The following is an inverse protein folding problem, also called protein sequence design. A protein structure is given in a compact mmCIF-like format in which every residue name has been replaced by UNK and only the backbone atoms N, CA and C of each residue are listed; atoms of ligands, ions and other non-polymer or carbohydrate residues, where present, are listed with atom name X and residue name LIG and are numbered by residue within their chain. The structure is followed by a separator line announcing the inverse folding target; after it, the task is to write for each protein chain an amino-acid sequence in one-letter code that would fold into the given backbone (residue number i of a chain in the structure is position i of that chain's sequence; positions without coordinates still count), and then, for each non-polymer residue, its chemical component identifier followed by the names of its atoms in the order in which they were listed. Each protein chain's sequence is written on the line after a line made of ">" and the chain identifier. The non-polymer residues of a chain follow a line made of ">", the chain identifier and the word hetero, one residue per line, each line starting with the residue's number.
data_IF_384130671640
#
_entry.id   IF_384130671640
#
_cell.length_a   1.000
_cell.length_b   1.000
_cell.length_c   1.000
_cell.angle_alpha   90.00
_cell.angle_beta   90.00
_cell.angle_gamma   90.00
#
_symmetry.space_group_name_H-M   'P 1'
#
loop_
_entity.id
_entity.type
_entity.pdbx_description
1 polymer ?
#
# COMPACT_ATOMS: atom_id res chain seq x y z
N UNK A 1 -66.17 23.58 17.32
CA UNK A 1 -66.69 25.14 17.91
C UNK A 1 -65.16 26.16 18.38
N UNK A 2 -63.79 24.80 18.48
CA UNK A 2 -63.15 25.90 18.87
C UNK A 2 -62.36 26.72 17.50
N UNK A 3 -62.42 26.05 16.02
CA UNK A 3 -61.85 26.92 14.53
C UNK A 3 -63.15 28.13 14.76
N UNK A 4 -64.52 28.12 15.15
CA UNK A 4 -65.35 29.43 15.23
C UNK A 4 -64.69 30.32 15.88
N UNK A 5 -64.14 29.97 17.37
CA UNK A 5 -63.56 30.60 17.90
C UNK A 5 -62.35 31.78 17.79
N UNK A 6 -61.58 30.74 17.15
CA UNK A 6 -60.33 30.91 16.47
C UNK A 6 -60.70 32.19 15.53
N UNK A 7 -61.75 31.84 14.50
CA UNK A 7 -62.18 32.84 13.56
C UNK A 7 -62.68 34.09 13.80
N UNK A 8 -63.26 34.08 14.98
CA UNK A 8 -63.82 35.57 15.32
C UNK A 8 -62.61 35.74 16.18
N UNK A 9 -61.55 35.72 16.80
CA UNK A 9 -60.18 35.86 17.61
C UNK A 9 -59.93 36.63 16.41
N UNK A 10 -59.59 35.79 15.20
CA UNK A 10 -58.62 36.32 13.84
C UNK A 10 -59.27 37.47 13.41
N UNK A 11 -60.49 37.28 13.28
CA UNK A 11 -61.46 38.43 12.77
C UNK A 11 -61.09 39.67 13.55
N UNK A 12 -61.14 39.50 15.17
CA UNK A 12 -61.52 40.93 15.89
C UNK A 12 -59.59 41.53 15.82
N UNK A 13 -58.56 40.59 15.69
CA UNK A 13 -57.22 41.09 15.56
C UNK A 13 -56.83 41.90 14.42
N UNK A 14 -57.99 41.44 13.35
CA UNK A 14 -57.08 42.12 12.06
C UNK A 14 -57.93 43.58 11.72
N UNK A 15 -59.71 42.98 12.59
CA UNK A 15 -60.13 44.44 12.21
C UNK A 15 -60.23 45.66 13.41
N UNK A 16 -59.41 45.69 14.00
CA UNK A 16 -59.31 46.35 15.67
C UNK A 16 -58.63 48.02 15.08
N UNK A 17 -58.33 47.94 13.63
CA UNK A 17 -57.48 49.90 13.94
C UNK A 17 -58.05 50.03 12.43
N UNK A 18 -58.33 51.48 12.53
CA UNK A 18 -58.26 52.31 11.02
C UNK A 18 -57.09 51.86 9.83
N UNK A 19 -57.32 51.33 8.66
CA UNK A 19 -56.40 51.02 7.60
C UNK A 19 -55.42 51.93 7.29
N UNK A 20 -54.28 51.62 7.24
CA UNK A 20 -53.27 52.73 6.41
C UNK A 20 -52.87 51.87 5.52
N UNK A 21 -51.98 52.58 4.51
CA UNK A 21 -52.03 51.62 3.54
C UNK A 21 -50.79 50.85 3.22
N UNK A 22 -50.04 51.18 4.61
CA UNK A 22 -49.11 50.13 5.26
C UNK A 22 -49.90 48.89 5.42
N UNK A 23 -50.56 49.32 6.15
CA UNK A 23 -50.95 47.48 6.84
C UNK A 23 -52.12 46.40 5.57
N UNK A 24 -52.75 46.99 5.09
CA UNK A 24 -53.20 46.15 3.73
C UNK A 24 -51.95 45.65 2.94
N UNK A 25 -50.96 46.66 2.63
CA UNK A 25 -50.09 45.42 2.06
C UNK A 25 -49.08 44.68 3.35
N UNK A 26 -49.26 45.08 4.34
CA UNK A 26 -48.62 43.83 5.98
C UNK A 26 -49.91 42.80 5.40
N UNK A 27 -51.05 42.44 5.29
CA UNK A 27 -51.94 41.33 5.60
C UNK A 27 -52.09 40.88 4.05
N UNK A 28 -51.84 41.55 3.11
CA UNK A 28 -51.35 40.93 1.54
C UNK A 28 -50.23 39.92 1.76
N UNK A 29 -49.21 40.52 2.52
CA UNK A 29 -48.11 39.63 2.24
C UNK A 29 -48.26 38.49 3.31
N UNK A 30 -48.83 38.51 4.22
CA UNK A 30 -49.33 37.28 5.28
C UNK A 30 -50.32 36.75 4.42
N UNK A 31 -51.38 36.93 3.83
CA UNK A 31 -51.71 36.14 2.85
C UNK A 31 -51.38 35.35 1.66
N UNK A 32 -50.76 36.45 0.90
CA UNK A 32 -50.02 35.43 0.07
C UNK A 32 -48.61 34.25 0.25
N UNK A 33 -48.40 34.69 1.65
CA UNK A 33 -47.51 33.48 2.40
C UNK A 33 -48.33 32.57 2.88
N UNK A 34 -49.19 32.70 2.93
CA UNK A 34 -49.67 32.16 3.57
C UNK A 34 -50.36 30.62 2.07
N UNK A 35 -50.84 31.61 0.73
CA UNK A 35 -51.47 30.49 -0.05
C UNK A 35 -50.05 29.96 -0.63
N UNK A 36 -48.83 30.61 -0.38
CA UNK A 36 -47.39 29.73 -0.73
C UNK A 36 -47.27 28.86 -0.15
N UNK A 37 -47.38 28.99 1.16
CA UNK A 37 -47.33 27.84 2.07
C UNK A 37 -48.07 26.33 1.73
N UNK A 38 -49.48 26.75 1.39
CA UNK A 38 -50.59 26.16 1.07
C UNK A 38 -50.43 25.28 -0.48
N UNK A 39 -49.55 25.86 -1.13
CA UNK A 39 -48.88 25.67 -2.71
C UNK A 39 -48.28 25.16 -2.67
N UNK A 40 -46.86 25.11 -1.59
CA UNK A 40 -45.70 24.26 -1.74
C UNK A 40 -46.16 22.79 -1.02
N UNK A 41 -46.86 22.68 -0.02
CA UNK A 41 -47.37 21.38 0.17
C UNK A 41 -47.76 20.64 -0.65
N UNK A 42 -48.29 20.90 -1.63
CA UNK A 42 -48.59 20.26 -2.94
C UNK A 42 -48.01 19.56 -4.14
N UNK A 43 -47.04 21.19 -4.23
CA UNK A 43 -46.21 20.78 -5.09
C UNK A 43 -44.42 20.32 -4.57
N UNK A 44 -44.27 19.28 -5.34
CA UNK A 44 -43.01 18.70 -4.70
C UNK A 44 -42.13 20.06 -4.79
N UNK A 45 -41.00 19.65 -5.70
CA UNK A 45 -39.63 20.49 -5.92
C UNK A 45 -39.76 21.49 -6.78
N UNK A 46 -39.89 22.18 -6.93
CA UNK A 46 -40.13 24.02 -7.76
C UNK A 46 -38.82 23.61 -8.76
N UNK A 47 -39.35 23.79 -9.75
CA UNK A 47 -38.20 23.78 -11.11
C UNK A 47 -38.26 25.45 -11.24
N UNK A 48 -37.14 25.88 -11.07
CA UNK A 48 -36.91 27.08 -11.20
C UNK A 48 -36.18 27.04 -12.87
N UNK A 49 -36.39 28.35 -13.73
CA UNK A 49 -35.97 28.61 -14.50
C UNK A 49 -34.36 29.54 -14.58
N UNK A 50 -33.81 29.92 -15.43
CA UNK A 50 -32.74 30.54 -14.91
C UNK A 50 -32.62 32.04 -14.45
N UNK A 51 -33.84 32.74 -15.27
CA UNK A 51 -34.43 34.47 -14.96
C UNK A 51 -35.06 34.22 -13.89
N UNK A 52 -35.57 33.28 -13.07
CA UNK A 52 -36.10 33.12 -11.52
C UNK A 52 -35.25 33.19 -10.77
N UNK A 53 -33.74 32.27 -11.16
CA UNK A 53 -32.49 31.95 -9.63
C UNK A 53 -31.91 33.48 -10.33
N UNK A 54 -31.84 33.93 -11.02
CA UNK A 54 -31.44 35.81 -11.53
C UNK A 54 -31.70 36.44 -10.14
N UNK A 55 -33.90 36.27 -10.54
CA UNK A 55 -33.76 37.58 -9.65
C UNK A 55 -34.54 37.43 -8.82
N UNK A 56 -33.95 35.87 -7.98
CA UNK A 56 -34.17 35.43 -6.53
C UNK A 56 -33.05 36.08 -6.04
N UNK A 57 -31.79 35.61 -6.62
CA UNK A 57 -30.51 36.08 -5.98
C UNK A 57 -30.07 37.73 -5.71
N UNK A 58 -31.09 38.05 -6.94
CA UNK A 58 -30.99 39.74 -6.72
C UNK A 58 -31.83 40.24 -5.86
N UNK A 59 -32.84 40.13 -5.57
CA UNK A 59 -33.59 40.09 -4.27
C UNK A 59 -32.86 39.50 -2.75
N UNK A 60 -32.49 38.54 -2.92
CA UNK A 60 -31.46 38.75 -1.96
C UNK A 60 -30.45 39.05 -1.06
N UNK A 61 -29.97 40.38 -2.06
CA UNK A 61 -28.80 41.30 -2.07
C UNK A 61 -29.89 42.42 -0.96
N UNK A 62 -30.83 43.07 -1.80
CA UNK A 62 -31.93 43.62 -1.15
C UNK A 62 -32.75 43.74 0.41
N UNK A 63 -32.66 42.93 -0.18
CA UNK A 63 -33.46 42.10 1.91
C UNK A 63 -32.14 41.81 2.86
N UNK A 64 -32.68 42.03 4.28
CA UNK A 64 -31.73 42.02 5.30
C UNK A 64 -31.88 40.29 5.43
N UNK A 65 -30.92 39.64 5.86
CA UNK A 65 -30.88 38.03 6.23
C UNK A 65 -31.89 37.70 6.56
N UNK A 66 -32.11 38.31 7.91
CA UNK A 66 -33.40 37.72 8.82
C UNK A 66 -35.14 37.47 7.96
N UNK A 67 -34.76 38.68 6.79
CA UNK A 67 -36.30 38.01 6.40
C UNK A 67 -36.27 36.77 5.06
N UNK A 68 -34.92 36.13 5.29
CA UNK A 68 -34.80 35.21 3.79
C UNK A 68 -35.44 34.15 4.25
N UNK A 69 -35.98 33.99 5.02
CA UNK A 69 -37.12 32.92 5.37
C UNK A 69 -38.42 33.04 4.32
N UNK A 70 -38.67 34.18 3.81
CA UNK A 70 -39.96 34.31 2.80
C UNK A 70 -39.06 33.86 1.17
N UNK A 71 -37.96 33.36 1.16
CA UNK A 71 -38.28 33.13 -0.19
C UNK A 71 -38.02 31.32 -0.19
N UNK A 72 -38.75 30.91 -0.99
CA UNK A 72 -39.23 29.15 -1.61
C UNK A 72 -37.55 28.22 -1.34
N UNK A 73 -36.47 28.89 -1.33
CA UNK A 73 -35.32 28.10 -1.52
C UNK A 73 -34.16 28.62 -0.01
N UNK A 74 -33.55 27.45 0.31
CA UNK A 74 -32.78 27.84 1.40
C UNK A 74 -31.80 29.05 1.48
N UNK A 75 -31.54 29.42 2.36
CA UNK A 75 -30.20 30.85 2.26
C UNK A 75 -29.34 30.42 1.06
N UNK A 76 -28.55 29.30 1.68
CA UNK A 76 -27.40 28.84 0.79
C UNK A 76 -27.46 28.30 -0.65
N UNK A 77 -28.66 28.53 -1.28
CA UNK A 77 -28.87 28.27 -2.42
C UNK A 77 -28.69 29.53 -3.36
N UNK A 78 -29.43 30.62 -2.43
CA UNK A 78 -29.79 32.32 -3.36
C UNK A 78 -28.00 32.88 -3.08
N UNK A 79 -27.11 32.44 -2.22
CA UNK A 79 -25.71 32.84 -2.21
C UNK A 79 -25.29 31.93 -2.78
N UNK A 80 -25.21 30.69 -3.34
CA UNK A 80 -24.86 29.91 -4.63
C UNK A 80 -25.03 30.95 -5.65
N UNK A 81 -26.51 30.93 -6.12
CA UNK A 81 -26.56 31.59 -7.58
C UNK A 81 -26.19 32.89 -7.53
N UNK A 82 -26.25 33.45 -6.41
CA UNK A 82 -25.02 35.11 -6.72
C UNK A 82 -23.67 35.09 -7.05
N UNK A 83 -23.04 33.75 -6.23
CA UNK A 83 -21.48 33.65 -6.56
C UNK A 83 -21.48 33.02 -8.33
N UNK A 84 -22.55 32.05 -8.48
CA UNK A 84 -22.39 31.73 -10.05
C UNK A 84 -22.58 32.83 -10.96
N UNK A 85 -23.44 33.56 -10.97
CA UNK A 85 -23.97 35.10 -11.66
C UNK A 85 -22.67 35.78 -11.34
N UNK A 86 -22.09 35.96 -10.74
CA UNK A 86 -21.04 36.88 -10.30
C UNK A 86 -19.42 36.34 -10.87
N UNK A 87 -19.02 34.84 -11.06
CA UNK A 87 -18.05 34.40 -11.35
C UNK A 87 -18.35 34.28 -13.12
N UNK A 88 -19.75 33.78 -13.74
CA UNK A 88 -20.04 34.01 -15.13
C UNK A 88 -19.52 35.91 -15.38
N UNK A 89 -19.87 36.36 -14.91
CA UNK A 89 -19.56 37.91 -15.45
C UNK A 89 -18.16 38.24 -15.59
N UNK A 90 -17.30 37.79 -14.47
CA UNK A 90 -16.13 37.79 -14.13
C UNK A 90 -14.48 36.77 -14.80
N UNK A 91 -15.72 35.59 -14.98
CA UNK A 91 -14.39 34.62 -16.04
C UNK A 91 -14.54 35.27 -17.07
N UNK A 92 -13.63 36.23 -17.95
CA UNK A 92 -13.07 36.37 -19.08
C UNK A 92 -12.77 35.22 -19.83
N UNK A 93 -12.70 34.62 -21.39
CA UNK A 93 -12.51 33.55 -21.78
C UNK A 93 -11.05 34.07 -22.53
N UNK A 94 -9.86 33.91 -22.01
CA UNK A 94 -9.02 34.02 -22.15
C UNK A 94 -8.77 33.12 -23.28
N UNK A 95 -8.33 33.51 -24.50
CA UNK A 95 -7.82 32.58 -25.57
C UNK A 95 -6.28 32.18 -24.57
N UNK A 96 -6.18 30.72 -24.58
CA UNK A 96 -4.50 30.64 -23.78
C UNK A 96 -4.04 30.73 -25.30
N UNK A 97 -3.48 31.66 -25.56
CA UNK A 97 -2.28 32.05 -26.66
C UNK A 97 -0.91 31.82 -25.93
N UNK A 98 -0.62 30.26 -25.88
CA UNK A 98 0.73 29.87 -25.59
C UNK A 98 1.47 28.97 -26.35
N UNK A 99 2.76 28.70 -25.96
CA UNK A 99 3.59 28.01 -27.15
C UNK A 99 2.78 26.53 -27.29
N UNK A 100 2.80 26.06 -28.23
CA UNK A 100 1.88 25.34 -29.01
C UNK A 100 2.68 24.09 -28.35
N UNK A 101 1.80 22.95 -28.14
CA UNK A 101 2.10 21.35 -27.17
C UNK A 101 3.07 20.82 -28.03
N UNK A 102 3.77 20.95 -27.49
CA UNK A 102 5.23 19.48 -27.83
C UNK A 102 4.27 17.89 -29.55
N UNK A 103 5.10 18.11 -30.04
CA UNK A 103 4.97 16.79 -31.07
C UNK A 103 4.57 15.79 -30.38
N UNK A 104 3.14 14.97 -30.28
CA UNK A 104 3.18 13.58 -29.47
C UNK A 104 4.07 12.51 -29.83
N UNK A 105 4.70 12.48 -31.14
CA UNK A 105 5.28 11.73 -31.70
C UNK A 105 6.53 12.09 -30.73
N UNK A 106 7.07 13.00 -30.61
CA UNK A 106 8.19 13.35 -29.75
C UNK A 106 7.86 13.06 -28.49
N UNK A 107 6.77 13.03 -27.79
CA UNK A 107 6.43 12.89 -26.51
C UNK A 107 6.43 11.20 -26.16
N UNK A 108 5.51 10.79 -27.23
CA UNK A 108 5.98 9.39 -27.26
C UNK A 108 7.40 8.41 -27.40
N UNK A 109 8.33 8.97 -27.55
CA UNK A 109 9.65 8.98 -28.27
C UNK A 109 10.46 8.98 -26.76
N UNK A 110 9.79 10.54 -26.22
CA UNK A 110 10.50 10.28 -24.70
C UNK A 110 10.32 9.45 -23.60
N UNK A 111 8.82 9.22 -23.79
CA UNK A 111 8.35 8.23 -22.60
C UNK A 111 8.65 6.83 -22.70
N UNK A 112 9.09 5.95 -24.31
CA UNK A 112 9.39 4.95 -24.66
C UNK A 112 11.03 5.06 -24.14
N UNK A 113 11.96 6.05 -24.73
CA UNK A 113 13.33 5.99 -24.44
C UNK A 113 12.89 6.02 -22.75
N UNK A 114 12.55 6.74 -21.42
CA UNK A 114 12.08 6.47 -20.57
C UNK A 114 11.78 5.02 -20.07
N UNK A 115 10.81 4.07 -20.46
CA UNK A 115 10.45 2.90 -19.98
C UNK A 115 11.38 2.25 -20.31
N UNK A 116 12.11 2.23 -21.19
CA UNK A 116 12.78 1.05 -22.00
C UNK A 116 14.26 1.18 -20.84
N UNK A 117 14.83 2.75 -20.29
CA UNK A 117 15.77 2.85 -19.30
C UNK A 117 15.44 3.25 -18.60
N UNK A 118 15.24 2.76 -17.69
CA UNK A 118 14.35 3.19 -15.70
C UNK A 118 15.24 4.03 -15.11
N UNK A 119 16.51 4.03 -15.52
CA UNK A 119 17.62 4.79 -14.78
C UNK A 119 18.36 6.01 -15.75
N UNK A 120 17.65 6.20 -16.65
CA UNK A 120 18.02 7.37 -17.23
C UNK A 120 17.19 8.70 -16.85
N UNK A 121 17.93 9.91 -16.10
CA UNK A 121 17.45 11.33 -16.17
C UNK A 121 16.90 11.74 -17.42
N UNK A 122 16.11 13.02 -17.23
CA UNK A 122 15.50 13.90 -17.93
C UNK A 122 16.61 14.56 -18.93
N UNK A 123 17.97 14.28 -18.50
CA UNK A 123 19.06 15.06 -18.69
C UNK A 123 19.63 14.14 -19.70
N UNK A 124 19.96 13.28 -19.78
CA UNK A 124 20.41 11.95 -20.63
C UNK A 124 19.03 11.55 -22.20
N UNK A 125 18.02 11.52 -21.47
CA UNK A 125 17.40 11.48 -22.01
C UNK A 125 16.98 12.24 -23.61
N UNK A 126 17.08 13.70 -22.91
CA UNK A 126 17.37 14.98 -23.56
C UNK A 126 18.88 15.08 -24.56
N UNK A 127 19.97 13.93 -24.10
CA UNK A 127 20.89 14.14 -24.68
C UNK A 127 20.89 12.77 -25.91
N UNK A 128 20.06 12.01 -25.84
CA UNK A 128 19.60 10.97 -26.67
C UNK A 128 18.76 11.34 -27.98
N UNK A 129 18.12 12.56 -27.54
CA UNK A 129 17.01 13.35 -28.22
C UNK A 129 17.77 14.19 -29.48
N UNK A 130 19.00 14.71 -28.51
CA UNK A 130 20.02 15.28 -29.50
C UNK A 130 20.69 14.61 -30.98
N UNK A 131 21.31 13.52 -29.81
CA UNK A 131 21.96 12.57 -31.36
C UNK A 131 20.68 12.31 -32.57
N UNK A 132 19.50 11.89 -31.87
CA UNK A 132 18.26 11.66 -33.31
C UNK A 132 17.80 13.11 -33.91
N UNK A 133 19.00 14.68 -33.58
CA UNK A 133 18.59 15.31 -34.54
C UNK A 133 17.20 16.32 -33.87
N UNK A 134 16.71 15.81 -32.85
CA UNK A 134 15.75 16.51 -32.46
C UNK A 134 16.52 17.23 -31.01
N UNK A 135 15.60 18.83 -31.29
CA UNK A 135 15.58 19.48 -30.17
C UNK A 135 14.82 19.97 -29.08
N UNK A 136 15.31 19.58 -27.84
CA UNK A 136 14.61 19.09 -26.84
C UNK A 136 15.05 20.13 -25.49
N UNK A 137 14.03 21.08 -25.09
CA UNK A 137 14.43 21.22 -24.01
C UNK A 137 14.60 20.01 -22.48
N UNK A 138 15.28 20.06 -21.86
CA UNK A 138 15.13 19.63 -20.48
C UNK A 138 14.27 19.58 -19.33
N UNK A 139 13.46 20.90 -19.35
CA UNK A 139 12.19 21.25 -18.50
C UNK A 139 11.03 20.34 -19.32
N UNK A 140 11.04 20.18 -20.78
CA UNK A 140 10.31 19.87 -21.60
C UNK A 140 10.26 18.38 -21.61
N UNK A 141 11.43 17.66 -21.39
CA UNK A 141 11.94 16.49 -21.03
C UNK A 141 10.67 15.68 -19.74
N UNK A 142 11.12 16.58 -18.73
CA UNK A 142 10.66 16.31 -17.46
C UNK A 142 9.14 16.85 -17.12
N UNK A 143 8.35 17.56 -17.94
CA UNK A 143 6.56 17.94 -17.81
C UNK A 143 6.36 16.50 -18.75
N UNK A 144 6.70 16.00 -19.93
CA UNK A 144 6.46 15.22 -20.62
C UNK A 144 6.27 13.66 -19.31
N UNK A 145 7.37 13.78 -18.81
CA UNK A 145 7.48 12.40 -18.35
C UNK A 145 6.87 12.66 -16.95
N UNK A 146 6.21 13.46 -16.35
CA UNK A 146 5.79 13.66 -15.41
C UNK A 146 3.97 13.79 -15.92
N UNK A 147 3.43 14.27 -16.84
CA UNK A 147 2.46 14.13 -17.23
C UNK A 147 2.00 12.38 -17.71
N UNK A 148 3.21 12.09 -18.32
CA UNK A 148 3.09 10.29 -18.41
C UNK A 148 3.47 9.28 -17.05
N UNK A 149 3.07 9.95 -15.81
CA UNK A 149 3.44 8.95 -14.53
C UNK A 149 4.60 8.73 -14.55
N UNK A 150 5.68 8.92 -15.18
CA UNK A 150 6.83 8.48 -14.78
C UNK A 150 7.92 9.54 -14.06
N UNK A 151 8.50 8.43 -13.21
CA UNK A 151 8.73 9.85 -11.70
C UNK A 151 10.72 10.07 -12.74
N UNK A 152 11.19 11.44 -12.15
CA UNK A 152 12.35 11.27 -12.86
C UNK A 152 13.36 10.28 -12.60
N UNK A 153 14.10 9.52 -13.05
CA UNK A 153 14.92 8.50 -12.43
C UNK A 153 15.78 8.58 -11.10
N UNK A 154 15.76 7.81 -10.52
CA UNK A 154 16.26 7.42 -9.05
C UNK A 154 17.36 8.40 -8.94
N UNK A 155 17.69 8.72 -8.27
CA UNK A 155 19.27 9.56 -7.68
C UNK A 155 20.19 8.10 -7.73
N UNK A 156 21.68 8.65 -8.41
CA UNK A 156 22.70 7.76 -8.88
C UNK A 156 23.18 6.73 -8.04
N UNK A 157 22.58 6.41 -6.97
CA UNK A 157 22.92 5.89 -5.94
C UNK A 157 22.42 4.41 -6.48
N UNK A 158 23.72 3.42 -7.16
CA UNK A 158 23.72 2.04 -7.51
C UNK A 158 21.98 1.19 -7.45
N UNK A 159 22.12 -0.03 -7.80
CA UNK A 159 20.90 -1.11 -7.61
C UNK A 159 20.01 -0.55 -6.69
N UNK A 160 18.93 -0.26 -6.98
CA UNK A 160 18.11 -0.80 -5.11
C UNK A 160 18.46 -1.63 -4.60
N UNK A 161 17.84 -1.85 -3.50
CA UNK A 161 18.70 -2.91 -2.59
C UNK A 161 17.46 -4.27 -3.06
N UNK A 162 15.74 -4.16 -3.31
CA UNK A 162 15.48 -5.10 -3.96
C UNK A 162 15.91 -5.47 -5.26
N UNK A 163 16.52 -5.05 -5.87
CA UNK A 163 17.07 -5.14 -7.17
C UNK A 163 18.42 -6.19 -7.38
N UNK A 164 19.00 -5.73 -6.42
CA UNK A 164 20.85 -6.09 -5.82
C UNK A 164 19.92 -7.44 -4.94
N UNK A 165 18.94 -7.60 -4.51
CA UNK A 165 18.91 -9.00 -4.10
C UNK A 165 18.44 -9.95 -5.24
N UNK A 166 17.14 -9.36 -5.98
CA UNK A 166 17.01 -10.07 -7.30
C UNK A 166 18.00 -10.40 -8.02
N UNK A 167 18.68 -9.86 -8.65
CA UNK A 167 19.79 -10.27 -9.62
C UNK A 167 20.87 -10.78 -8.87
N UNK A 168 21.04 -10.99 -7.93
CA UNK A 168 22.36 -11.98 -6.48
C UNK A 168 21.89 -12.96 -6.08
N UNK A 169 20.14 -13.46 -6.18
CA UNK A 169 19.71 -14.13 -5.31
C UNK A 169 20.57 -15.69 -5.43
N UNK A 170 21.15 -16.02 -6.05
CA UNK A 170 21.58 -17.49 -6.05
C UNK A 170 22.84 -17.62 -5.77
N UNK A 171 23.45 -16.19 -5.25
CA UNK A 171 25.14 -16.07 -4.72
C UNK A 171 24.65 -15.42 -3.08
N UNK A 172 23.33 -15.50 -2.51
CA UNK A 172 23.10 -14.60 -1.14
C UNK A 172 22.67 -15.45 -0.61
N UNK A 173 23.47 -15.23 1.02
CA UNK A 173 22.86 -16.36 2.58
C UNK A 173 21.78 -15.21 3.18
N UNK A 174 21.15 -15.04 3.60
CA UNK A 174 20.68 -14.44 4.69
C UNK A 174 20.53 -15.28 6.44
N UNK A 175 21.43 -14.64 7.20
CA UNK A 175 21.03 -15.35 8.42
C UNK A 175 20.43 -14.07 9.48
N UNK A 176 20.01 -15.04 10.63
CA UNK A 176 19.02 -13.76 11.74
C UNK A 176 18.94 -15.11 12.91
N UNK A 177 18.55 -14.63 13.80
CA UNK A 177 18.04 -15.79 14.84
C UNK A 177 16.45 -15.15 15.41
N UNK A 178 15.61 -16.15 15.92
CA UNK A 178 14.42 -16.28 16.44
C UNK A 178 14.60 -16.77 18.26
N UNK A 179 13.67 -16.60 18.99
CA UNK A 179 14.03 -16.81 20.31
C UNK A 179 12.78 -17.83 20.15
N UNK A 180 12.74 -18.51 21.14
CA UNK A 180 11.59 -19.83 21.83
C UNK A 180 11.60 -19.77 22.82
N UNK A 181 10.35 -19.72 23.60
CA UNK A 181 9.92 -20.06 24.97
C UNK A 181 10.04 -21.36 25.39
N UNK A 182 10.56 -21.51 26.24
CA UNK A 182 10.07 -23.15 27.03
C UNK A 182 9.13 -22.89 27.69
N UNK A 183 8.22 -24.29 27.99
CA UNK A 183 7.25 -24.62 29.24
C UNK A 183 7.82 -23.73 30.65
N UNK A 184 9.17 -23.77 31.09
CA UNK A 184 9.86 -23.43 32.18
C UNK A 184 10.19 -22.17 31.89
N UNK A 185 9.75 -21.12 30.97
CA UNK A 185 9.78 -20.06 30.45
C UNK A 185 11.34 -19.36 30.88
N UNK A 186 12.15 -20.36 30.14
CA UNK A 186 13.53 -20.37 29.34
C UNK A 186 13.53 -20.13 28.00
N UNK A 187 14.42 -19.26 27.67
CA UNK A 187 14.60 -18.32 26.20
C UNK A 187 15.65 -19.45 25.47
N UNK A 188 15.60 -19.86 24.30
CA UNK A 188 16.25 -20.37 23.55
C UNK A 188 16.35 -19.58 22.12
N UNK A 189 17.42 -19.36 22.35
CA UNK A 189 18.03 -18.73 20.78
C UNK A 189 18.34 -19.47 19.71
N UNK A 190 18.15 -19.84 18.83
CA UNK A 190 17.97 -20.22 17.09
C UNK A 190 18.39 -19.63 15.79
N UNK A 191 20.02 -19.87 15.86
CA UNK A 191 20.45 -19.44 14.39
C UNK A 191 20.03 -19.76 13.23
N UNK A 192 19.90 -19.70 11.94
CA UNK A 192 19.30 -19.53 10.88
C UNK A 192 19.65 -19.44 9.68
N UNK A 193 20.14 -19.79 9.17
CA UNK A 193 20.98 -19.49 7.40
C UNK A 193 19.87 -19.67 6.58
N UNK A 194 19.72 -18.75 5.37
CA UNK A 194 18.45 -18.91 4.43
C UNK A 194 18.88 -18.64 2.97
N UNK A 195 18.95 -19.31 1.69
CA UNK A 195 19.81 -19.00 0.72
C UNK A 195 18.47 -18.31 -0.16
N UNK A 196 19.12 -17.08 -0.46
CA UNK A 196 17.40 -16.41 -1.18
C UNK A 196 16.95 -17.10 -2.55
N UNK A 197 18.08 -17.53 -3.43
CA UNK A 197 17.52 -18.20 -5.02
C UNK A 197 16.76 -19.05 -4.45
N UNK A 198 17.43 -20.42 -3.68
CA UNK A 198 17.11 -21.92 -4.09
C UNK A 198 15.85 -21.77 -2.68
N UNK A 199 15.93 -20.93 -1.74
CA UNK A 199 15.03 -20.78 -0.81
C UNK A 199 15.22 -22.39 0.40
N UNK A 200 16.74 -22.49 0.41
CA UNK A 200 17.07 -23.66 0.88
C UNK A 200 17.43 -22.98 2.66
N UNK A 201 16.98 -23.56 3.16
CA UNK A 201 16.99 -23.51 5.09
C UNK A 201 18.22 -23.93 5.73
N UNK A 202 18.45 -23.75 6.63
CA UNK A 202 19.64 -24.25 7.71
C UNK A 202 19.58 -24.35 8.56
N UNK A 203 19.17 -24.69 9.66
CA UNK A 203 19.08 -24.45 11.25
C UNK A 203 20.59 -25.04 11.77
N UNK A 204 20.51 -24.57 12.56
CA UNK A 204 21.72 -24.05 13.59
C UNK A 204 21.25 -25.37 15.14
N UNK A 205 21.65 -25.84 16.20
CA UNK A 205 21.54 -25.90 17.46
C UNK A 205 20.82 -25.28 18.19
N UNK A 206 19.90 -25.41 18.70
CA UNK A 206 19.46 -23.95 19.98
C UNK A 206 20.26 -23.98 21.27
N UNK A 207 20.69 -22.66 21.88
CA UNK A 207 20.99 -22.52 22.68
C UNK A 207 20.66 -21.27 23.90
N UNK A 208 20.91 -21.25 25.05
CA UNK A 208 20.30 -20.56 25.88
C UNK A 208 21.51 -19.25 26.21
N UNK A 209 22.30 -19.72 25.49
CA UNK A 209 23.81 -18.81 25.75
C UNK A 209 24.38 -18.53 24.09
N UNK A 210 23.88 -18.04 23.16
CA UNK A 210 24.40 -17.45 22.06
C UNK A 210 25.28 -16.35 21.96
N UNK A 211 26.38 -17.18 22.52
CA UNK A 211 27.93 -16.82 22.79
C UNK A 211 28.57 -16.18 21.37
N UNK A 212 29.44 -14.91 21.41
CA UNK A 212 30.23 -14.58 19.81
C UNK A 212 31.02 -16.11 19.35
N UNK A 213 31.38 -17.08 20.49
CA UNK A 213 32.18 -18.43 20.01
C UNK A 213 31.09 -19.05 19.05
N UNK A 214 30.22 -19.56 19.95
CA UNK A 214 28.96 -20.42 19.66
C UNK A 214 28.51 -20.02 18.26
N UNK A 215 28.38 -18.88 17.81
CA UNK A 215 27.81 -18.71 16.68
C UNK A 215 28.77 -18.54 15.69
N UNK A 216 30.15 -18.11 15.97
CA UNK A 216 31.41 -18.26 15.16
C UNK A 216 31.72 -19.69 14.68
N UNK A 217 31.57 -21.12 15.42
CA UNK A 217 31.63 -22.38 15.41
C UNK A 217 30.30 -22.94 14.21
N UNK A 218 28.64 -22.46 14.52
CA UNK A 218 27.52 -22.36 14.17
C UNK A 218 28.12 -22.32 12.50
N UNK A 219 28.97 -21.20 11.87
CA UNK A 219 29.35 -20.34 10.71
C UNK A 219 30.38 -21.31 10.15
N UNK A 220 31.52 -21.97 11.07
CA UNK A 220 32.26 -22.85 10.53
C UNK A 220 31.57 -24.43 10.28
N UNK A 221 30.68 -24.76 10.77
CA UNK A 221 30.28 -26.10 10.70
C UNK A 221 29.20 -25.72 9.46
N UNK A 222 28.77 -25.01 9.12
CA UNK A 222 27.69 -24.34 7.51
C UNK A 222 29.31 -24.77 6.53
N UNK A 223 30.20 -24.08 6.69
CA UNK A 223 31.50 -23.70 5.71
C UNK A 223 31.91 -25.42 5.40
N UNK A 224 32.23 -26.20 6.75
CA UNK A 224 32.58 -27.73 6.50
C UNK A 224 31.45 -28.67 5.78
N UNK A 225 30.29 -28.34 5.99
CA UNK A 225 29.18 -28.86 5.24
C UNK A 225 29.48 -28.58 3.86
N UNK A 226 30.31 -27.52 2.87
CA UNK A 226 30.37 -27.38 1.59
C UNK A 226 29.19 -26.63 1.38
N UNK A 227 28.51 -25.76 2.59
CA UNK A 227 27.24 -25.00 2.19
C UNK A 227 27.84 -23.72 1.51
N UNK A 228 28.95 -23.06 1.60
CA UNK A 228 29.04 -21.98 1.04
C UNK A 228 29.94 -21.80 0.10
N UNK A 229 29.87 -22.68 -0.60
CA UNK A 229 31.29 -22.82 -2.41
C UNK A 229 30.59 -21.63 -2.81
N UNK A 230 28.69 -21.79 -3.14
CA UNK A 230 28.15 -20.50 -3.81
C UNK A 230 27.90 -19.45 -3.27
N UNK A 231 28.25 -18.97 -2.27
CA UNK A 231 28.17 -18.10 -1.93
C UNK A 231 28.36 -16.56 -1.82
N UNK A 232 28.11 -15.98 -2.71
CA UNK A 232 28.92 -14.79 -2.58
C UNK A 232 28.71 -13.56 -1.95
N UNK A 233 27.08 -13.48 -0.87
CA UNK A 233 26.96 -12.51 -0.25
C UNK A 233 26.52 -13.43 1.39
N UNK A 234 27.14 -12.56 2.18
CA UNK A 234 26.24 -13.01 3.72
C UNK A 234 25.45 -11.83 4.08
N UNK A 235 24.31 -11.94 4.23
CA UNK A 235 23.46 -10.57 4.66
C UNK A 235 22.84 -10.88 5.83
N UNK A 236 23.44 -10.22 7.35
CA UNK A 236 23.05 -10.32 8.42
C UNK A 236 22.69 -8.25 8.83
N UNK A 237 21.88 -8.96 10.07
CA UNK A 237 21.57 -8.01 10.99
C UNK A 237 23.05 -7.12 11.72
N UNK A 238 22.59 -6.27 12.52
CA UNK A 238 23.83 -5.64 13.29
C UNK A 238 23.84 -6.26 14.68
N UNK A 239 23.48 -7.14 15.37
CA UNK A 239 22.79 -7.60 16.60
C UNK A 239 24.79 -8.06 17.38
N UNK A 240 24.80 -7.50 18.33
CA UNK A 240 26.50 -7.92 18.89
C UNK A 240 26.68 -9.37 18.92
N UNK A 241 25.89 -10.34 18.72
CA UNK A 241 25.89 -11.86 18.44
C UNK A 241 27.02 -12.10 17.83
N UNK A 242 27.11 -11.24 16.70
CA UNK A 242 27.70 -11.84 15.25
C UNK A 242 29.03 -10.82 15.25
N UNK A 243 30.34 -11.56 15.74
CA UNK A 243 31.69 -11.02 15.97
C UNK A 243 32.48 -11.03 15.02
N UNK A 244 33.44 -10.66 14.80
CA UNK A 244 34.34 -10.91 13.78
C UNK A 244 35.08 -11.79 13.52
N UNK A 245 34.95 -12.86 14.76
CA UNK A 245 35.22 -14.30 14.05
C UNK A 245 34.24 -14.97 13.38
N UNK A 246 32.77 -14.58 13.54
CA UNK A 246 31.83 -15.08 12.73
C UNK A 246 31.79 -14.08 11.03
N UNK A 247 32.11 -13.02 10.92
CA UNK A 247 32.28 -12.49 9.59
C UNK A 247 33.81 -13.14 9.64
N UNK A 248 34.61 -12.97 9.37
CA UNK A 248 36.03 -14.26 8.93
C UNK A 248 35.75 -15.76 8.64
N UNK A 249 35.13 -16.26 9.36
CA UNK A 249 34.39 -17.46 8.44
C UNK A 249 34.65 -17.40 7.05
N UNK A 250 33.21 -16.48 6.90
CA UNK A 250 32.56 -16.24 5.63
C UNK A 250 33.81 -15.78 4.58
N UNK A 251 34.54 -14.92 5.33
CA UNK A 251 35.60 -13.57 4.73
C UNK A 251 36.54 -15.24 3.92
N UNK A 252 37.23 -15.64 4.35
CA UNK A 252 38.08 -16.88 4.53
C UNK A 252 37.35 -17.84 3.35
N UNK A 253 36.06 -18.03 3.23
CA UNK A 253 35.49 -18.78 1.98
C UNK A 253 35.03 -18.09 0.21
N UNK A 254 35.60 -16.70 0.76
CA UNK A 254 35.16 -15.42 -0.46
C UNK A 254 34.28 -14.76 -0.46
N UNK A 255 33.18 -14.73 0.99
CA UNK A 255 31.85 -14.25 0.74
C UNK A 255 32.09 -13.11 1.72
N UNK A 256 31.29 -12.12 0.84
CA UNK A 256 31.31 -10.82 1.10
C UNK A 256 30.00 -10.72 1.94
N UNK A 257 30.78 -9.97 3.60
CA UNK A 257 29.65 -9.68 4.21
C UNK A 257 28.53 -8.36 4.39
N UNK A 258 27.36 -8.47 4.00
CA UNK A 258 27.11 -7.58 4.01
C UNK A 258 25.93 -6.75 5.57
N UNK A 259 25.99 -5.87 5.85
CA UNK A 259 25.46 -5.60 7.12
C UNK A 259 24.38 -4.95 6.77
N UNK A 260 23.17 -5.79 6.90
CA UNK A 260 21.87 -4.60 7.23
C UNK A 260 22.11 -2.64 7.44
N UNK A 261 21.16 -2.20 6.33
CA UNK A 261 21.46 -0.79 7.09
C UNK A 261 20.46 -0.59 8.23
N UNK A 262 21.06 0.42 8.95
CA UNK A 262 20.92 1.10 10.03
C UNK A 262 19.04 1.73 9.89
N UNK A 263 18.27 1.12 10.43
CA UNK A 263 16.62 1.08 10.56
C UNK A 263 15.90 1.00 9.18
N UNK A 264 16.76 0.28 8.74
CA UNK A 264 16.11 -0.79 7.30
C UNK A 264 15.10 -2.13 7.39
N UNK A 265 14.24 -2.29 8.01
CA UNK A 265 13.85 -3.67 8.28
C UNK A 265 13.41 -4.32 7.68
N UNK A 266 13.10 -3.95 6.62
CA UNK A 266 12.81 -4.58 4.93
C UNK A 266 14.29 -5.21 4.34
N UNK A 267 15.85 -5.08 4.89
CA UNK A 267 16.52 -5.24 4.20
C UNK A 267 16.77 -6.95 4.71
N UNK A 268 16.06 -7.32 5.94
CA UNK A 268 16.18 -9.03 5.97
C UNK A 268 15.07 -9.63 6.04
N UNK A 269 14.15 -8.64 5.05
CA UNK A 269 12.55 -9.39 5.15
C UNK A 269 12.34 -10.78 4.93
N UNK A 270 13.49 -11.60 4.14
CA UNK A 270 13.47 -13.77 3.62
C UNK A 270 13.76 -14.10 5.24
N UNK A 271 14.49 -13.10 5.87
CA UNK A 271 14.79 -13.69 7.77
C UNK A 271 13.51 -13.78 8.09
N UNK A 272 13.45 -12.50 8.08
CA UNK A 272 11.64 -12.02 8.86
C UNK A 272 10.67 -12.62 8.39
N UNK A 273 10.61 -13.10 7.30
CA UNK A 273 9.16 -14.15 6.41
C UNK A 273 9.33 -15.46 7.05
N UNK A 274 10.60 -16.02 7.11
CA UNK A 274 11.31 -17.53 7.48
C UNK A 274 10.40 -17.20 8.69
N UNK A 275 11.06 -16.54 9.69
CA UNK A 275 10.63 -16.59 11.56
C UNK A 275 9.25 -16.46 11.69
N UNK A 276 8.25 -15.88 10.95
CA UNK A 276 6.76 -15.94 10.70
C UNK A 276 6.25 -16.72 10.33
N UNK A 277 6.48 -17.71 9.33
CA UNK A 277 6.29 -18.95 8.82
C UNK A 277 6.41 -20.22 9.96
N UNK A 278 7.80 -19.93 10.43
CA UNK A 278 7.90 -21.08 11.23
C UNK A 278 7.22 -21.04 12.72
N UNK A 279 6.85 -19.62 13.46
CA UNK A 279 6.09 -19.65 14.28
C UNK A 279 4.71 -20.25 14.03
N UNK A 280 4.28 -19.75 13.01
CA UNK A 280 2.92 -19.49 12.81
C UNK A 280 2.13 -21.64 12.22
N UNK A 281 2.95 -21.92 11.58
CA UNK A 281 3.40 -23.57 11.36
C UNK A 281 3.83 -24.46 12.12
N UNK A 282 4.31 -24.09 13.26
CA UNK A 282 4.74 -25.18 14.18
C UNK A 282 4.81 -24.27 15.64
N UNK A 283 5.26 -23.39 15.78
CA UNK A 283 6.08 -22.96 17.37
C UNK A 283 5.03 -22.76 17.95
N UNK A 284 4.33 -21.82 17.71
CA UNK A 284 3.27 -21.59 18.31
C UNK A 284 2.26 -22.26 18.56
N UNK A 285 2.36 -23.55 18.03
CA UNK A 285 1.11 -24.62 18.29
C UNK A 285 1.77 -25.82 19.07
N UNK A 286 3.37 -25.38 19.52
CA UNK A 286 4.08 -26.68 20.32
C UNK A 286 4.17 -25.84 21.35
N UNK A 287 4.30 -27.02 22.43
CA UNK A 287 4.86 -26.68 23.82
C UNK A 287 6.22 -27.37 23.67
N UNK A 288 7.29 -26.13 23.80
CA UNK A 288 8.82 -26.33 23.82
C UNK A 288 9.63 -26.75 25.21
N UNK A 289 9.68 -28.05 25.56
CA UNK A 289 10.11 -28.32 27.15
C UNK A 289 11.77 -28.03 27.45
N UNK A 290 12.54 -28.19 26.23
CA UNK A 290 13.53 -28.05 26.20
C UNK A 290 14.55 -27.65 24.80
N UNK A 291 15.93 -27.96 25.10
CA UNK A 291 16.66 -27.64 23.45
C UNK A 291 16.64 -28.91 22.97
N UNK A 292 17.14 -29.86 23.55
CA UNK A 292 16.70 -31.01 22.71
C UNK A 292 15.44 -31.20 21.62
N UNK A 293 14.24 -31.20 22.39
CA UNK A 293 13.23 -31.40 22.11
C UNK A 293 12.86 -30.35 20.73
N UNK A 294 13.21 -29.04 21.07
CA UNK A 294 13.31 -27.50 19.96
C UNK A 294 13.85 -28.25 19.14
N UNK A 295 15.29 -29.14 18.85
CA UNK A 295 16.14 -29.02 18.04
C UNK A 295 15.38 -30.37 17.02
N UNK A 296 14.85 -31.65 17.79
CA UNK A 296 14.55 -31.91 17.04
C UNK A 296 13.19 -31.86 16.66
N UNK A 297 12.65 -30.79 16.71
CA UNK A 297 11.47 -30.31 16.34
C UNK A 297 11.79 -29.52 14.79
N UNK A 298 12.62 -28.58 14.81
CA UNK A 298 13.15 -27.67 14.04
C UNK A 298 13.79 -28.58 12.91
N UNK A 299 14.91 -29.71 13.01
CA UNK A 299 15.31 -30.46 12.54
C UNK A 299 14.28 -31.26 11.17
N UNK A 300 13.31 -31.54 12.05
CA UNK A 300 12.05 -32.18 11.27
C UNK A 300 11.45 -31.39 10.24
N UNK A 301 11.45 -29.90 10.97
CA UNK A 301 10.35 -28.73 10.26
C UNK A 301 11.87 -28.44 9.30
N UNK A 302 12.86 -28.25 9.15
CA UNK A 302 13.55 -27.96 8.40
C UNK A 302 13.97 -28.92 7.02
N UNK A 303 13.54 -30.24 7.65
CA UNK A 303 13.51 -31.41 6.29
C UNK A 303 12.08 -31.28 5.68
N UNK A 304 11.34 -31.08 6.37
CA UNK A 304 9.75 -30.68 5.44
C UNK A 304 10.01 -29.41 4.75
N UNK A 305 10.56 -28.47 5.44
CA UNK A 305 10.21 -27.19 4.64
C UNK A 305 11.49 -27.20 3.41
N UNK A 306 12.69 -27.61 2.66
CA UNK A 306 13.50 -27.70 2.16
C UNK A 306 13.06 -29.17 0.77
N UNK A 307 11.88 -30.26 1.41
CA UNK A 307 12.18 -31.00 0.88
C UNK A 307 10.81 -31.46 0.11
N UNK A 308 9.73 -31.26 0.89
CA UNK A 308 8.33 -31.04 0.32
C UNK A 308 7.59 -29.82 0.22
N UNK A 309 7.99 -28.68 0.98
CA UNK A 309 7.04 -27.21 1.23
C UNK A 309 7.44 -26.84 0.18
N UNK A 310 5.87 -26.08 -0.75
CA UNK A 310 6.08 -25.29 -2.01
C UNK A 310 6.15 -24.18 -1.98
N UNK A 311 7.20 -23.61 -2.68
CA UNK A 311 7.31 -22.11 -2.49
C UNK A 311 6.91 -21.36 -3.50
N UNK A 312 6.14 -20.26 -3.36
CA UNK A 312 5.80 -19.23 -4.27
C UNK A 312 7.06 -18.81 -5.43
N UNK A 313 7.66 -18.54 -4.87
CA UNK A 313 9.08 -17.60 -5.36
C UNK A 313 10.05 -18.76 -5.94
N UNK A 314 9.38 -20.02 -5.49
CA UNK A 314 10.15 -21.60 -6.58
C UNK A 314 9.36 -21.94 -7.67
N UNK A 315 8.13 -21.35 -8.38
CA UNK A 315 7.29 -21.88 -8.93
C UNK A 315 6.36 -23.08 -8.33
N UNK A 316 6.10 -23.10 -7.16
CA UNK A 316 5.35 -23.88 -6.34
C UNK A 316 6.47 -25.17 -6.17
N UNK A 317 7.60 -25.22 -6.13
CA UNK A 317 8.50 -26.26 -5.67
C UNK A 317 9.28 -25.94 -4.38
N UNK A 318 9.16 -27.32 -3.96
CA UNK A 318 10.26 -27.37 -2.47
C UNK A 318 12.02 -27.12 -3.09
N UNK A 319 12.59 -26.39 -1.74
CA UNK A 319 14.01 -25.99 -2.44
C UNK A 319 15.22 -27.22 -2.69
N UNK A 320 14.91 -28.27 -2.14
CA UNK A 320 15.48 -29.74 -3.03
C UNK A 320 14.38 -30.67 -3.32
N UNK A 321 13.42 -30.08 -3.65
CA UNK A 321 12.02 -30.91 -4.06
C UNK A 321 12.39 -31.37 -5.42
N UNK A 322 11.92 -32.51 -6.08
CA UNK A 322 12.12 -33.29 -7.87
C UNK A 322 11.37 -32.39 -8.40
N UNK A 323 12.04 -32.55 -9.39
CA UNK A 323 11.32 -31.87 -10.61
C UNK A 323 9.85 -31.95 -10.72
N UNK A 324 8.84 -30.86 -10.93
CA UNK A 324 7.46 -31.34 -11.03
C UNK A 324 7.03 -32.25 -11.64
N UNK A 325 6.05 -33.38 -11.47
CA UNK A 325 5.27 -34.22 -12.20
C UNK A 325 4.65 -33.97 -13.04
N UNK A 326 4.36 -34.31 -14.07
CA UNK A 326 3.38 -33.89 -15.33
C UNK A 326 2.58 -33.90 -14.80
N UNK A 327 1.47 -32.70 -15.11
CA UNK A 327 0.16 -32.69 -14.58
C UNK A 327 -0.49 -34.33 -15.42
N UNK A 328 -0.91 -34.66 -14.41
CA UNK A 328 -1.90 -35.91 -14.74
C UNK A 328 -3.59 -35.32 -15.02
N UNK A 329 -4.74 -36.06 -16.02
CA UNK A 329 -5.94 -35.63 -15.44
C UNK A 329 -6.65 -36.73 -14.46
N UNK A 330 -5.96 -37.51 -14.16
CA UNK A 330 -6.58 -38.38 -13.39
C UNK A 330 -5.88 -38.53 -11.87
N UNK A 331 -6.59 -38.48 -11.01
CA UNK A 331 -6.31 -38.11 -9.33
C UNK A 331 -5.75 -39.05 -8.79
N UNK A 332 -4.35 -39.14 -8.48
CA UNK A 332 -3.81 -40.24 -8.10
C UNK A 332 -3.94 -40.74 -6.63
N UNK A 333 -3.88 -42.02 -6.62
CA UNK A 333 -4.10 -42.10 -4.92
C UNK A 333 -3.28 -42.11 -3.75
N UNK A 334 -3.59 -40.95 -3.08
CA UNK A 334 -2.53 -40.04 -2.08
C UNK A 334 -2.65 -41.25 -0.79
N UNK A 335 -1.00 -41.08 -0.43
CA UNK A 335 -1.12 -41.52 1.14
C UNK A 335 -0.55 -40.19 2.26
N UNK A 336 -1.20 -39.92 3.11
CA UNK A 336 -0.71 -38.75 3.79
C UNK A 336 -0.12 -39.04 4.96
N UNK A 337 1.37 -38.65 5.66
CA UNK A 337 2.07 -38.82 6.09
C UNK A 337 2.12 -37.59 7.30
N UNK A 338 1.68 -37.87 8.66
CA UNK A 338 1.79 -37.05 9.53
C UNK A 338 3.26 -36.53 9.90
N UNK A 339 3.44 -35.40 10.08
CA UNK A 339 4.58 -34.87 10.32
C UNK A 339 4.72 -34.32 11.87
N UNK A 340 5.50 -33.85 12.83
CA UNK A 340 5.20 -33.37 14.09
C UNK A 340 3.96 -33.63 14.66
N UNK A 341 3.69 -34.79 14.91
CA UNK A 341 2.85 -35.37 16.11
C UNK A 341 1.22 -34.79 15.10
N UNK A 342 1.14 -34.45 13.66
CA UNK A 342 -0.19 -34.71 12.71
C UNK A 342 -0.28 -32.89 12.76
N UNK A 343 0.75 -32.36 13.31
CA UNK A 343 1.02 -30.64 13.05
C UNK A 343 1.41 -30.35 11.25
N UNK A 344 1.49 -31.02 10.90
CA UNK A 344 2.44 -30.90 9.34
C UNK A 344 1.55 -32.32 8.38
N UNK A 345 0.90 -32.12 7.48
CA UNK A 345 0.16 -33.39 6.81
C UNK A 345 1.39 -33.16 5.40
N UNK A 346 1.67 -34.49 5.32
CA UNK A 346 2.72 -34.45 3.92
C UNK A 346 1.84 -35.53 2.64
N UNK A 347 2.27 -35.18 1.36
CA UNK A 347 0.83 -36.00 0.73
C UNK A 347 2.01 -36.31 -0.75
N UNK A 348 1.69 -37.70 -0.36
CA UNK A 348 2.60 -39.35 -1.71
C UNK A 348 1.60 -39.53 -2.11
N UNK A 349 2.05 -39.73 -3.86
CA UNK A 349 0.94 -40.62 -4.55
C UNK A 349 1.71 -41.99 -4.13
N UNK A 350 0.72 -42.67 -4.06
CA UNK A 350 1.10 -44.11 -4.26
C UNK A 350 1.20 -44.64 -5.15
N UNK A 351 2.33 -45.32 -5.55
CA UNK A 351 1.87 -46.00 -6.59
C UNK A 351 1.50 -47.05 -7.10
N UNK A 352 0.96 -47.29 -8.23
CA UNK A 352 -0.39 -48.26 -8.57
C UNK A 352 0.58 -49.32 -8.20
#
# INVERSE_FOLDING_TARGET
>A
MLFALLYVLFRRLIGSTRPSADRELEIEVVVLRHQVNVLSRKVGRVKLHRIDKAFLAACSRTLPRHRWGSFIVAPSTLVRWHRELVARKWTYKHKRGGRPPIDPALAALICRMARENPRWGYMRIKGECQKLGVGVAAMTVKKVLRAAGLDPAPRRDGPSWSEFLRTQAHGILACDFFTVETVFLKTLYVLFFIELGSRRLHITSSTRHPTGHFVAQQARNLSMDGQLEKVAFLIRDRDAKYTGAFDEVFISDGTRVIKTPVRAPKANAFAERFVRTVRHEVLDLTLVVGERHLDRILRRYAEHYNTQRPHRGLDLRAPDGACKRPISPEVPRVRRIDVLGGLIHEYEPVAA
#
